data_IF_384439746744
#
_entry.id   IF_384439746744
#
_cell.length_a   1.000
_cell.length_b   1.000
_cell.length_c   1.000
_cell.angle_alpha   90.00
_cell.angle_beta   90.00
_cell.angle_gamma   90.00
#
_symmetry.space_group_name_H-M   'P 1'
#
loop_
_entity.id
_entity.type
_entity.pdbx_description
1 polymer ?
#
# COMPACT_ATOMS: atom_id res chain seq x y z
N UNK A 1 12.05 5.59 -11.75
CA UNK A 1 12.69 6.38 -12.52
C UNK A 1 12.73 7.66 -11.07
N UNK A 2 11.75 7.49 -10.45
CA UNK A 2 11.68 8.18 -9.32
C UNK A 2 12.33 7.84 -7.72
N UNK A 3 12.95 6.77 -7.70
CA UNK A 3 13.65 6.18 -6.61
C UNK A 3 15.04 5.95 -6.88
N UNK A 4 15.23 5.74 -7.86
CA UNK A 4 16.67 5.18 -8.39
C UNK A 4 17.69 6.35 -7.80
N UNK A 5 17.80 7.78 -7.29
CA UNK A 5 18.06 8.66 -6.51
C UNK A 5 17.37 9.45 -5.63
N UNK A 6 17.81 9.36 -3.82
CA UNK A 6 16.72 10.03 -3.54
C UNK A 6 17.81 11.34 -4.08
N UNK A 7 17.32 12.43 -4.80
CA UNK A 7 18.02 13.84 -4.77
C UNK A 7 17.37 14.93 -4.08
N UNK A 8 18.13 15.42 -3.34
CA UNK A 8 17.42 16.61 -3.20
C UNK A 8 16.27 17.31 -3.70
N UNK A 9 16.51 17.24 -4.63
CA UNK A 9 15.29 18.22 -5.69
C UNK A 9 14.15 17.29 -5.89
N UNK A 10 14.21 16.23 -5.86
CA UNK A 10 12.71 15.08 -5.41
C UNK A 10 12.14 15.11 -4.09
N UNK A 11 13.35 15.09 -2.91
CA UNK A 11 13.04 15.30 -1.41
C UNK A 11 12.02 16.77 -1.57
N UNK A 12 12.90 17.62 -1.73
CA UNK A 12 12.40 19.32 -1.89
C UNK A 12 10.70 18.98 -2.48
N UNK A 13 10.55 18.72 -3.67
CA UNK A 13 9.68 18.68 -4.57
C UNK A 13 8.59 17.75 -4.13
N UNK A 14 8.56 16.86 -3.01
CA UNK A 14 7.66 16.17 -2.17
C UNK A 14 7.45 16.72 -1.09
N UNK A 15 8.37 17.62 -0.39
CA UNK A 15 7.86 18.16 0.53
C UNK A 15 7.69 19.70 0.54
N UNK A 16 7.65 20.03 -0.88
CA UNK A 16 6.79 21.05 -1.20
C UNK A 16 5.30 21.16 -1.71
N UNK A 17 4.58 19.83 -1.71
CA UNK A 17 3.92 19.29 -2.10
C UNK A 17 2.72 19.09 -1.12
N UNK A 18 3.84 18.43 -0.21
CA UNK A 18 3.30 18.44 1.19
C UNK A 18 2.95 19.39 1.96
N UNK A 19 3.42 20.29 1.61
CA UNK A 19 3.50 21.69 2.25
C UNK A 19 2.01 22.44 1.24
N UNK A 20 1.86 22.67 0.56
CA UNK A 20 0.93 22.83 0.00
C UNK A 20 -0.73 22.53 0.48
N UNK A 21 -0.67 21.32 1.09
CA UNK A 21 -2.22 21.11 1.96
C UNK A 21 -2.23 21.90 2.84
N UNK A 22 -3.45 22.36 2.76
CA UNK A 22 -4.00 23.57 3.73
C UNK A 22 -3.83 23.67 5.33
N UNK A 23 -3.09 23.90 5.50
CA UNK A 23 -2.94 24.00 7.37
C UNK A 23 -4.46 23.76 7.95
N UNK A 24 -5.15 24.58 7.20
CA UNK A 24 -7.07 24.27 7.73
C UNK A 24 -7.29 23.07 8.20
N UNK A 25 -7.58 22.38 7.10
CA UNK A 25 -7.47 21.13 6.73
C UNK A 25 -6.37 20.40 7.89
N UNK A 26 -5.01 20.44 8.41
CA UNK A 26 -4.47 19.90 9.62
C UNK A 26 -4.91 20.36 10.59
N UNK A 27 -5.45 21.58 11.16
CA UNK A 27 -5.67 22.09 12.43
C UNK A 27 -7.20 21.16 12.42
N UNK A 28 -8.21 20.56 11.98
CA UNK A 28 -9.52 19.90 12.78
C UNK A 28 -8.94 18.81 13.58
N UNK A 29 -9.93 19.08 14.23
CA UNK A 29 -9.63 17.89 15.56
C UNK A 29 -9.44 16.27 14.86
N UNK A 30 -10.13 16.01 13.97
CA UNK A 30 -9.81 14.77 13.46
C UNK A 30 -8.21 14.32 12.58
N UNK A 31 -7.21 15.67 12.45
CA UNK A 31 -6.18 15.24 11.61
C UNK A 31 -5.16 14.14 11.97
N UNK A 32 -4.87 13.92 13.24
CA UNK A 32 -4.08 13.01 13.70
C UNK A 32 -4.87 11.44 13.50
N UNK A 33 -6.23 11.08 13.55
CA UNK A 33 -7.20 10.27 12.83
C UNK A 33 -7.23 9.67 11.78
N UNK A 34 -6.95 10.88 10.95
CA UNK A 34 -6.90 10.84 9.48
C UNK A 34 -5.50 10.60 8.83
N UNK A 35 -4.60 11.01 9.56
CA UNK A 35 -2.99 10.87 9.09
C UNK A 35 -3.21 9.44 9.29
N UNK A 36 -3.44 8.52 10.69
CA UNK A 36 -3.19 7.30 10.89
C UNK A 36 -3.93 6.76 9.85
N UNK A 37 -5.42 6.75 9.85
CA UNK A 37 -6.03 5.64 8.96
C UNK A 37 -5.77 6.00 7.51
N UNK A 38 -5.60 7.32 6.97
CA UNK A 38 -4.88 7.03 5.29
C UNK A 38 -4.05 7.24 4.89
N UNK A 39 -3.51 8.05 5.37
CA UNK A 39 -1.75 8.27 5.09
C UNK A 39 -0.53 7.34 5.35
N UNK A 40 -0.59 6.45 6.38
CA UNK A 40 0.37 5.84 7.10
C UNK A 40 -0.18 4.95 5.96
N UNK A 41 -1.39 3.98 5.93
CA UNK A 41 -1.62 2.99 4.89
C UNK A 41 -1.23 3.12 3.73
N UNK A 42 -1.30 4.32 2.74
CA UNK A 42 -1.00 4.64 1.89
C UNK A 42 0.22 4.73 1.89
N UNK A 43 1.64 5.39 2.54
CA UNK A 43 2.31 5.58 2.53
C UNK A 43 3.39 3.79 2.86
N UNK A 44 2.83 3.09 3.35
CA UNK A 44 2.69 1.91 4.13
C UNK A 44 2.61 0.96 2.38
N UNK A 45 1.57 1.07 1.92
CA UNK A 45 1.24 0.26 0.25
C UNK A 45 2.29 0.36 -0.45
N UNK A 46 2.61 1.48 -0.57
CA UNK A 46 4.53 1.62 -1.02
C UNK A 46 5.44 1.00 -0.91
N UNK A 47 5.18 0.97 0.31
CA UNK A 47 6.65 0.46 0.31
C UNK A 47 6.61 -1.22 0.64
N UNK A 48 5.37 -2.16 0.51
CA UNK A 48 5.18 -3.40 0.53
C UNK A 48 4.70 -3.43 -0.46
N UNK A 49 4.36 -2.62 -1.54
CA UNK A 49 4.49 -2.76 -3.58
C UNK A 49 6.12 -3.17 -3.58
N UNK A 50 7.06 -3.04 -2.89
CA UNK A 50 8.69 -2.70 -3.31
C UNK A 50 8.80 -3.84 -3.69
N UNK A 51 8.93 -5.31 -3.08
CA UNK A 51 9.32 -6.46 -3.38
C UNK A 51 8.61 -7.14 -5.27
N UNK A 52 7.37 -6.42 -5.84
CA UNK A 52 6.78 -6.12 -7.13
C UNK A 52 7.10 -5.69 -7.64
N UNK A 53 7.80 -4.11 -7.68
CA UNK A 53 8.50 -3.78 -8.34
C UNK A 53 9.88 -4.11 -9.07
N UNK A 54 10.91 -4.91 -7.83
CA UNK A 54 11.92 -5.62 -7.79
C UNK A 54 11.67 -6.34 -9.27
N UNK A 55 10.69 -6.96 -9.25
CA UNK A 55 10.43 -8.40 -9.49
C UNK A 55 9.96 -7.65 -11.38
N UNK A 56 9.06 -6.65 -11.13
CA UNK A 56 8.84 -5.83 -12.52
C UNK A 56 10.04 -5.32 -13.17
N UNK A 57 10.86 -4.67 -12.63
CA UNK A 57 12.68 -4.74 -12.84
C UNK A 57 13.63 -5.95 -13.47
N UNK A 58 12.95 -7.18 -12.89
CA UNK A 58 13.80 -8.26 -13.21
C UNK A 58 14.74 -8.90 -12.18
N UNK A 59 14.95 -7.65 -11.18
CA UNK A 59 15.67 -7.92 -9.73
C UNK A 59 14.97 -9.22 -9.20
N UNK A 60 16.10 -9.89 -8.49
CA UNK A 60 15.51 -10.73 -7.26
C UNK A 60 15.13 -10.24 -6.01
N UNK A 61 14.22 -10.32 -5.39
CA UNK A 61 13.63 -10.11 -4.32
C UNK A 61 14.14 -9.98 -2.65
N UNK A 62 14.20 -8.72 -2.85
CA UNK A 62 15.52 -8.79 -1.39
C UNK A 62 15.01 -9.42 -0.06
N UNK A 63 15.49 -10.02 0.07
CA UNK A 63 14.65 -10.82 1.42
C UNK A 63 14.45 -9.64 2.85
N UNK A 64 15.26 -9.32 3.15
CA UNK A 64 14.89 -8.42 4.28
C UNK A 64 13.73 -7.55 3.91
N UNK A 65 13.64 -6.59 2.72
CA UNK A 65 12.61 -5.79 2.28
C UNK A 65 11.37 -6.90 2.53
N UNK A 66 11.65 -8.13 1.95
CA UNK A 66 10.39 -9.04 1.95
C UNK A 66 9.72 -9.04 3.24
N UNK A 67 11.00 -9.15 4.20
CA UNK A 67 10.33 -9.67 5.68
C UNK A 67 9.53 -8.24 6.47
N UNK A 68 10.39 -7.12 5.79
CA UNK A 68 9.69 -6.19 6.22
C UNK A 68 8.66 -5.46 5.38
N UNK A 69 8.24 -5.61 4.64
CA UNK A 69 6.61 -5.79 3.72
C UNK A 69 6.06 -6.56 4.63
N UNK A 70 6.12 -7.28 4.97
CA UNK A 70 4.63 -8.57 5.93
C UNK A 70 3.77 -7.73 6.59
N UNK A 71 4.46 -7.02 8.02
CA UNK A 71 3.73 -6.16 9.07
C UNK A 71 3.35 -5.02 8.52
N UNK A 72 3.70 -4.24 7.58
CA UNK A 72 3.39 -3.36 6.83
C UNK A 72 2.17 -3.41 6.28
N UNK A 73 2.10 -4.82 5.20
CA UNK A 73 1.05 -5.21 4.85
C UNK A 73 0.07 -5.26 6.02
N UNK A 74 -0.20 -6.24 6.77
CA UNK A 74 -1.31 -6.21 8.21
C UNK A 74 -1.54 -4.92 8.50
N UNK A 75 -0.59 -3.94 8.40
CA UNK A 75 -0.72 -2.71 8.61
C UNK A 75 -1.73 -1.76 7.81
N UNK A 76 -1.37 -1.88 6.75
CA UNK A 76 -2.16 -1.08 5.41
C UNK A 76 -3.79 -1.77 5.22
N UNK A 77 -3.90 -2.86 5.21
CA UNK A 77 -5.33 -3.47 5.59
C UNK A 77 -6.24 -3.49 6.67
N UNK A 78 -6.06 -2.50 7.44
CA UNK A 78 -6.78 -2.05 8.37
C UNK A 78 -7.61 -0.98 7.76
N UNK A 79 -7.44 -0.41 6.39
CA UNK A 79 -7.91 0.66 5.89
C UNK A 79 -8.30 -0.26 4.50
N UNK A 80 -9.97 -0.51 4.30
CA UNK A 80 -10.52 -0.88 3.12
C UNK A 80 -10.32 -0.48 2.17
N UNK A 81 -10.35 0.42 1.65
CA UNK A 81 -10.24 1.52 0.51
C UNK A 81 -8.61 1.15 -0.18
N UNK A 82 -7.59 1.11 1.02
CA UNK A 82 -6.21 0.96 0.81
C UNK A 82 -6.01 -0.14 0.18
N UNK A 83 -6.32 -1.06 1.52
CA UNK A 83 -6.03 -2.42 0.47
C UNK A 83 -6.79 -2.94 -0.52
N UNK A 84 -7.97 -2.40 -0.83
CA UNK A 84 -9.06 -2.61 -2.06
C UNK A 84 -8.07 -2.71 -3.36
N UNK A 85 -7.62 -1.03 -3.20
CA UNK A 85 -6.48 -0.88 -4.30
C UNK A 85 -5.40 -1.40 -4.16
N UNK A 86 -4.45 -1.87 -3.16
CA UNK A 86 -3.45 -2.47 -3.10
C UNK A 86 -3.67 -3.98 -3.65
N UNK A 87 -4.73 -4.66 -3.36
CA UNK A 87 -5.01 -6.00 -4.04
C UNK A 87 -5.41 -5.88 -5.58
N UNK A 88 -5.69 -4.65 -5.82
CA UNK A 88 -6.80 -4.75 -7.67
C UNK A 88 -4.76 -4.66 -8.43
N UNK A 89 -3.91 -3.67 -7.76
CA UNK A 89 -2.96 -3.39 -8.00
C UNK A 89 -1.96 -4.59 -8.22
N UNK A 90 -1.89 -4.94 -7.07
CA UNK A 90 -0.91 -6.73 -6.78
C UNK A 90 -1.42 -7.66 -7.63
N UNK A 91 -2.58 -7.59 -8.16
CA UNK A 91 -3.16 -8.88 -8.67
C UNK A 91 -3.09 -8.30 -10.55
N UNK A 92 -3.06 -7.23 -10.84
CA UNK A 92 -2.79 -6.69 -12.21
C UNK A 92 -1.57 -7.58 -12.68
N UNK A 93 -0.60 -6.65 -11.35
CA UNK A 93 0.85 -7.60 -11.41
C UNK A 93 1.54 -8.69 -11.32
N UNK A 94 0.97 -9.30 -11.02
CA UNK A 94 0.79 -10.44 -10.57
C UNK A 94 0.83 -11.26 -11.92
N UNK A 95 -0.77 -10.84 -12.14
CA UNK A 95 -0.98 -11.66 -13.88
C UNK A 95 0.25 -11.20 -14.87
N UNK A 96 0.07 -9.88 -14.80
CA UNK A 96 1.44 -9.31 -15.98
C UNK A 96 2.78 -10.45 -15.61
N UNK A 97 3.35 -10.55 -14.50
CA UNK A 97 4.53 -11.22 -14.02
C UNK A 97 4.57 -13.19 -14.65
N UNK A 98 3.23 -13.55 -14.29
CA UNK A 98 2.98 -14.45 -14.79
C UNK A 98 2.94 -14.80 -16.02
N UNK A 99 2.65 -14.21 -17.09
CA UNK A 99 2.38 -14.14 -18.10
C UNK A 99 3.93 -13.63 -19.09
N UNK A 100 4.79 -13.18 -18.46
CA UNK A 100 6.17 -12.97 -19.01
C UNK A 100 6.95 -13.79 -18.06
N UNK A 101 6.54 -14.82 -17.28
CA UNK A 101 7.32 -16.12 -16.72
C UNK A 101 8.41 -15.24 -15.56
N UNK A 102 8.21 -14.38 -15.34
CA UNK A 102 8.88 -13.61 -14.04
C UNK A 102 8.13 -13.41 -12.53
N UNK A 103 7.23 -14.64 -12.20
CA UNK A 103 6.48 -14.35 -11.50
C UNK A 103 7.12 -15.68 -9.99
N UNK A 104 7.25 -14.80 -8.85
CA UNK A 104 7.83 -15.39 -7.77
C UNK A 104 6.42 -15.62 -6.49
N UNK A 105 6.35 -17.06 -6.06
CA UNK A 105 5.55 -17.60 -5.75
C UNK A 105 5.22 -16.84 -4.35
N UNK A 106 6.21 -16.56 -3.65
CA UNK A 106 6.70 -15.45 -2.63
C UNK A 106 6.23 -14.06 -2.63
N UNK A 107 5.28 -13.56 -3.60
CA UNK A 107 4.61 -12.53 -3.55
C UNK A 107 2.50 -13.28 -3.51
N UNK A 108 2.90 -14.14 -4.10
CA UNK A 108 0.97 -15.01 -3.53
C UNK A 108 0.79 -14.74 -2.02
N UNK A 109 2.01 -14.63 -1.13
CA UNK A 109 1.63 -14.54 0.55
C UNK A 109 0.75 -13.13 0.31
N UNK A 110 1.56 -11.76 -0.39
CA UNK A 110 0.84 -10.60 -0.20
C UNK A 110 -0.81 -10.65 -0.59
N UNK A 111 -1.34 -11.11 -2.14
CA UNK A 111 -2.50 -11.47 -2.27
C UNK A 111 -3.15 -11.83 -1.26
N UNK A 112 -2.70 -13.31 -0.73
CA UNK A 112 -3.88 -13.81 0.11
C UNK A 112 -3.96 -13.40 1.49
N UNK A 113 -3.02 -12.64 1.97
CA UNK A 113 -3.59 -11.69 3.26
C UNK A 113 -4.05 -10.56 2.85
N UNK A 114 -3.93 -9.98 1.95
CA UNK A 114 -4.67 -8.92 1.09
C UNK A 114 -6.39 -8.84 1.03
N UNK A 115 -6.19 -10.46 0.59
CA UNK A 115 -7.81 -11.12 -0.05
C UNK A 115 -8.51 -11.87 0.99
N UNK A 116 -8.05 -12.07 2.27
CA UNK A 116 -8.81 -12.27 3.87
C UNK A 116 -8.66 -11.20 4.52
N UNK A 117 -8.67 -10.32 4.50
CA UNK A 117 -8.78 -8.93 5.28
C UNK A 117 -9.29 -8.53 4.19
N UNK A 118 -9.63 -8.50 3.23
CA UNK A 118 -11.03 -7.60 2.47
C UNK A 118 -12.10 -8.32 2.73
N UNK A 119 -12.23 -9.91 2.71
CA UNK A 119 -13.46 -10.90 3.05
C UNK A 119 -13.63 -10.28 4.58
N UNK A 120 -12.80 -11.07 5.14
CA UNK A 120 -13.17 -10.48 6.88
C UNK A 120 -13.81 -8.53 7.11
N UNK A 121 -12.71 -8.10 6.46
CA UNK A 121 -13.58 -6.22 6.42
C UNK A 121 -15.38 -6.20 5.68
N UNK A 122 -15.50 -7.22 4.73
CA UNK A 122 -16.73 -6.94 4.06
C UNK A 122 -17.62 -7.72 5.01
N UNK A 123 -17.43 -8.88 6.17
CA UNK A 123 -17.90 -9.85 6.84
C UNK A 123 -18.53 -9.42 7.88
N UNK A 124 -17.48 -8.01 8.56
CA UNK A 124 -17.52 -7.85 9.81
C UNK A 124 -19.48 -6.87 10.34
N UNK A 125 -19.72 -6.78 11.39
CA UNK A 125 -20.99 -6.88 11.46
C UNK A 125 -21.27 -5.10 11.06
N UNK A 126 -20.35 -4.03 11.45
CA UNK A 126 -19.61 -3.38 11.27
C UNK A 126 -19.84 -2.12 10.20
N UNK A 127 -20.04 -3.01 8.91
CA UNK A 127 -20.38 -2.57 7.62
C UNK A 127 -21.42 -2.87 7.28
N UNK A 128 -21.96 -3.89 7.89
CA UNK A 128 -23.31 -4.33 7.52
C UNK A 128 -24.19 -2.97 7.68
N UNK A 129 -23.76 -2.65 8.99
CA UNK A 129 -24.80 -1.65 9.62
C UNK A 129 -24.91 -0.08 8.91
N UNK A 130 -23.46 0.20 8.23
CA UNK A 130 -23.30 1.01 7.45
C UNK A 130 -24.32 0.86 6.31
N UNK A 131 -23.80 -0.08 5.37
CA UNK A 131 -24.71 -0.12 4.17
C UNK A 131 -26.30 -0.07 4.45
N UNK A 132 -27.10 -0.27 6.03
CA UNK A 132 -28.14 -0.52 5.59
C UNK A 132 -29.07 1.15 6.40
N UNK A 133 -27.87 2.09 6.02
CA UNK A 133 -28.12 3.54 6.31
C UNK A 133 -27.93 4.16 5.21
#
# INVERSE_FOLDING_TARGET
YVFEKINVKNLLLVCSIYCLIPLTVMGETGWRATTLNYQWPVAFSLLTFYPFFQLLRGEEINRKIYWVSIPLLIFLTNQEQVNACFFVLTSIVSLYLIVNGRYNYKLSVFSIISLAELIFSLTTPGNALRAAH
#
